data_IF_239302718689
#
_entry.id   IF_239302718689
#
_cell.length_a   1.000
_cell.length_b   1.000
_cell.length_c   1.000
_cell.angle_alpha   90.00
_cell.angle_beta   90.00
_cell.angle_gamma   90.00
#
_symmetry.space_group_name_H-M   'P 1'
#
loop_
_entity.id
_entity.type
_entity.pdbx_description
1 polymer ?
#
# COMPACT_ATOMS: atom_id res chain seq x y z
N UNK A 1 -8.37 2.55 20.18
CA UNK A 1 -8.67 2.35 21.58
C UNK A 1 -8.69 1.67 22.55
N UNK A 2 -7.60 1.38 23.36
CA UNK A 2 -8.05 -0.36 24.52
C UNK A 2 -8.54 0.89 25.61
N UNK A 3 -9.81 -0.01 25.88
CA UNK A 3 -10.31 0.75 27.20
C UNK A 3 -10.89 -0.34 28.25
N UNK A 4 -10.52 -0.22 29.38
CA UNK A 4 -10.80 -1.12 30.60
C UNK A 4 -11.96 -0.70 31.47
N UNK A 5 -13.08 -1.74 31.67
CA UNK A 5 -13.99 -1.53 32.20
C UNK A 5 -13.75 -2.67 33.79
N UNK A 6 -14.18 -1.87 35.07
CA UNK A 6 -13.85 -1.94 35.95
C UNK A 6 -15.71 -2.29 36.59
N UNK A 7 -16.01 -3.18 36.91
CA UNK A 7 -17.33 -3.29 37.59
C UNK A 7 -17.37 -3.65 39.22
N UNK A 8 -17.77 -2.67 39.75
CA UNK A 8 -17.29 -2.17 41.43
C UNK A 8 -19.13 -2.81 42.10
N UNK A 9 -18.66 -3.11 43.46
CA UNK A 9 -19.44 -3.03 43.94
C UNK A 9 -19.58 -2.31 45.39
N UNK A 10 -20.79 -1.56 45.71
CA UNK A 10 -21.09 -0.88 46.80
C UNK A 10 -21.49 -1.07 48.25
N UNK A 11 -21.63 -2.70 47.93
CA UNK A 11 -21.62 -3.55 49.19
C UNK A 11 -20.76 -2.79 50.00
N UNK A 12 -21.36 -2.95 51.84
CA UNK A 12 -19.84 -2.82 52.70
C UNK A 12 -18.83 -3.82 52.71
N UNK A 13 -19.47 -5.14 52.57
CA UNK A 13 -18.98 -6.42 52.70
C UNK A 13 -18.02 -6.72 51.74
N UNK A 14 -18.23 -5.84 50.54
CA UNK A 14 -17.29 -5.99 49.34
C UNK A 14 -16.05 -4.90 48.85
N UNK A 15 -16.09 -3.90 49.85
CA UNK A 15 -15.25 -2.73 49.82
C UNK A 15 -13.89 -3.17 49.44
N UNK A 16 -13.11 -4.12 49.96
CA UNK A 16 -11.70 -4.53 49.93
C UNK A 16 -11.61 -5.13 48.75
N UNK A 17 -12.71 -5.83 47.79
CA UNK A 17 -12.50 -6.33 46.49
C UNK A 17 -12.35 -5.26 45.50
N UNK A 18 -13.86 -4.16 45.87
CA UNK A 18 -13.89 -3.01 45.17
C UNK A 18 -12.45 -2.42 45.10
N UNK A 19 -11.53 -1.60 46.30
CA UNK A 19 -10.38 -1.12 46.54
C UNK A 19 -9.59 -1.90 45.64
N UNK A 20 -9.62 -2.96 45.84
CA UNK A 20 -8.79 -3.93 45.03
C UNK A 20 -9.12 -3.66 43.25
N UNK A 21 -10.22 -3.94 42.90
CA UNK A 21 -10.15 -3.39 41.69
C UNK A 21 -10.17 -2.26 40.92
N UNK A 22 -10.43 -1.41 42.08
CA UNK A 22 -10.18 0.11 41.99
C UNK A 22 -8.44 0.61 41.62
N UNK A 23 -7.74 -0.11 42.49
CA UNK A 23 -6.47 -0.01 42.86
C UNK A 23 -5.53 -0.76 41.32
N UNK A 24 -6.44 -1.93 40.68
CA UNK A 24 -5.87 -2.74 39.64
C UNK A 24 -6.23 -1.72 38.44
N UNK A 25 -7.56 -1.15 38.19
CA UNK A 25 -8.22 0.14 37.10
C UNK A 25 -6.57 1.07 36.85
N UNK A 26 -6.58 1.97 38.03
CA UNK A 26 -5.10 2.59 38.22
C UNK A 26 -4.00 2.30 37.60
N UNK A 27 -3.85 0.91 37.62
CA UNK A 27 -2.51 0.63 36.77
C UNK A 27 -2.58 0.33 35.65
N UNK A 28 -3.83 -0.34 35.14
CA UNK A 28 -3.92 -0.07 33.91
C UNK A 28 -4.60 1.00 33.28
N UNK A 29 -4.60 2.18 33.58
CA UNK A 29 -4.69 3.05 33.22
C UNK A 29 -3.14 4.25 32.71
N UNK A 30 -2.51 3.75 33.43
CA UNK A 30 -0.87 4.16 33.15
C UNK A 30 -0.19 3.06 32.18
N UNK A 31 -0.90 2.48 31.90
CA UNK A 31 -0.30 1.50 30.45
C UNK A 31 -0.64 2.40 28.95
N UNK A 32 0.73 2.44 28.82
CA UNK A 32 0.86 3.56 27.12
C UNK A 32 0.57 2.55 26.34
N UNK A 33 -0.41 2.05 25.38
CA UNK A 33 -0.13 1.46 24.04
C UNK A 33 0.55 2.58 22.64
N UNK A 34 1.14 2.15 22.20
CA UNK A 34 1.91 2.65 20.88
C UNK A 34 0.84 2.01 19.83
N UNK A 35 0.05 2.80 19.11
CA UNK A 35 -0.61 1.99 18.06
C UNK A 35 -0.49 2.42 16.82
N UNK A 36 0.07 1.87 15.70
CA UNK A 36 0.54 1.34 14.85
C UNK A 36 -0.28 1.47 14.05
N UNK A 37 -0.60 1.77 12.75
CA UNK A 37 -1.69 0.72 11.10
C UNK A 37 -0.77 0.16 11.11
N UNK A 38 -1.41 -1.66 11.12
CA UNK A 38 -0.98 -2.55 10.71
C UNK A 38 -1.14 -2.68 9.02
N UNK A 39 -0.09 -2.11 8.99
CA UNK A 39 -0.09 -1.53 7.23
C UNK A 39 0.50 -2.80 6.46
N UNK A 40 -0.45 -3.95 5.93
CA UNK A 40 0.43 -5.02 4.59
C UNK A 40 1.10 -4.68 3.96
N UNK A 41 2.20 -4.56 3.74
CA UNK A 41 2.92 -4.40 2.45
C UNK A 41 3.53 -5.69 1.68
N UNK A 42 2.81 -5.68 0.40
CA UNK A 42 2.63 -6.89 -0.39
C UNK A 42 3.99 -7.22 -0.20
N UNK A 43 4.96 -8.71 0.06
CA UNK A 43 6.08 -9.00 0.37
C UNK A 43 6.46 -9.46 -1.43
N UNK A 44 6.32 -9.34 -1.91
CA UNK A 44 6.82 -9.31 -3.82
C UNK A 44 7.35 -7.96 -4.15
N UNK A 45 6.86 -6.60 -3.79
CA UNK A 45 7.30 -4.95 -4.07
C UNK A 45 7.77 -4.62 -2.94
N UNK A 46 8.22 -5.46 -1.43
CA UNK A 46 9.19 -5.32 -0.80
C UNK A 46 10.68 -6.24 -1.24
N UNK A 47 10.09 -6.60 -2.00
CA UNK A 47 11.52 -7.73 -2.20
C UNK A 47 12.21 -6.95 -3.87
N UNK A 48 11.00 -6.82 -4.68
CA UNK A 48 11.36 -6.23 -6.24
C UNK A 48 12.25 -4.28 -5.26
N UNK A 49 11.73 -3.44 -4.20
CA UNK A 49 12.45 -2.58 -3.93
C UNK A 49 14.05 -2.61 -3.18
N UNK A 50 13.52 -4.08 -2.63
CA UNK A 50 14.92 -4.15 -1.93
C UNK A 50 16.34 -4.36 -2.60
N UNK A 51 15.66 -5.63 -3.59
CA UNK A 51 16.55 -5.78 -4.69
C UNK A 51 17.30 -4.57 -6.15
N UNK A 52 16.50 -3.52 -5.71
CA UNK A 52 16.68 -2.09 -6.92
C UNK A 52 17.61 -1.56 -5.69
N UNK A 53 17.28 -1.30 -4.38
CA UNK A 53 18.11 -0.63 -3.42
C UNK A 53 19.86 -1.73 -3.15
N UNK A 54 19.58 -2.68 -3.34
CA UNK A 54 20.64 -3.43 -3.55
C UNK A 54 21.78 -3.36 -4.61
N UNK A 55 20.82 -3.34 -6.10
CA UNK A 55 21.82 -2.94 -6.91
C UNK A 55 21.99 -1.71 -7.03
N UNK A 56 21.89 -0.80 -6.88
CA UNK A 56 22.22 0.90 -6.60
C UNK A 56 23.30 0.56 -5.47
N UNK A 57 23.05 0.27 -3.85
CA UNK A 57 24.27 -0.12 -3.93
C UNK A 57 25.52 -0.71 -3.72
N UNK A 58 25.51 -1.76 -4.39
CA UNK A 58 26.29 -2.53 -5.36
C UNK A 58 27.18 -1.57 -6.70
N UNK A 59 26.12 -0.76 -7.48
CA UNK A 59 26.58 0.20 -8.14
C UNK A 59 27.44 1.32 -7.91
N UNK A 60 27.11 1.72 -6.73
CA UNK A 60 28.28 3.30 -5.92
C UNK A 60 29.17 2.21 -5.50
N UNK A 61 29.14 1.36 -5.05
CA UNK A 61 30.45 0.70 -4.11
C UNK A 61 31.64 0.46 -4.95
N UNK A 62 30.76 -0.39 -6.57
CA UNK A 62 31.52 -1.02 -7.76
C UNK A 62 32.30 0.56 -8.42
N UNK A 63 31.59 1.57 -8.12
CA UNK A 63 31.98 2.93 -8.36
C UNK A 63 33.11 3.57 -7.62
N UNK A 64 32.76 3.61 -6.24
CA UNK A 64 33.92 4.30 -5.23
C UNK A 64 34.85 3.12 -4.61
N UNK A 65 35.09 1.90 -5.40
CA UNK A 65 36.40 1.16 -4.81
C UNK A 65 36.87 1.21 -6.48
N UNK A 66 36.53 1.46 -7.14
CA UNK A 66 37.44 1.76 -8.18
C UNK A 66 37.80 -0.02 -8.77
N UNK A 67 36.23 -0.14 -9.50
CA UNK A 67 35.72 -1.35 -10.07
C UNK A 67 37.04 -1.87 -10.66
N UNK A 68 37.28 -3.16 -10.89
CA UNK A 68 38.24 -3.83 -11.40
C UNK A 68 38.56 -3.34 -13.23
N UNK A 69 40.07 -2.61 -12.88
CA UNK A 69 40.06 -1.84 -14.78
C UNK A 69 40.40 -2.91 -15.44
N UNK A 70 39.41 -3.67 -15.82
CA UNK A 70 39.56 -4.87 -16.80
C UNK A 70 39.72 -4.00 -18.18
N UNK A 71 41.44 -4.23 -18.34
CA UNK A 71 41.87 -3.34 -18.98
C UNK A 71 41.77 -3.80 -20.74
N UNK A 72 40.41 -4.09 -21.11
CA UNK A 72 39.88 -4.90 -22.32
C UNK A 72 38.83 -3.95 -22.86
N UNK A 73 39.18 -4.45 -24.16
CA UNK A 73 38.04 -3.56 -25.40
C UNK A 73 36.41 -4.23 -24.51
N UNK A 74 35.70 -3.08 -24.76
CA UNK A 74 34.03 -3.86 -24.11
C UNK A 74 33.49 -5.13 -25.11
N UNK A 75 33.18 -6.48 -24.95
CA UNK A 75 33.14 -7.07 -25.94
C UNK A 75 31.25 -6.83 -26.25
N UNK A 76 31.26 -7.12 -27.56
CA UNK A 76 30.47 -6.96 -28.31
C UNK A 76 29.04 -7.19 -27.76
N UNK A 77 28.55 -8.39 -27.20
CA UNK A 77 27.35 -8.30 -26.07
C UNK A 77 27.24 -7.41 -25.31
N UNK A 78 28.40 -6.52 -25.07
CA UNK A 78 28.33 -5.74 -24.03
C UNK A 78 27.55 -4.28 -24.33
N UNK A 79 28.04 -4.00 -25.81
CA UNK A 79 28.18 -3.04 -26.61
C UNK A 79 26.51 -3.14 -27.35
N UNK A 80 26.08 -4.17 -27.30
CA UNK A 80 24.68 -4.44 -27.52
C UNK A 80 24.15 -3.84 -26.01
N UNK A 81 24.21 -4.81 -25.20
CA UNK A 81 23.47 -3.74 -23.86
C UNK A 81 23.04 -2.79 -23.71
N UNK A 82 24.54 -1.80 -24.22
CA UNK A 82 24.69 -0.41 -23.63
C UNK A 82 23.40 0.13 -24.66
N UNK A 83 23.14 -0.28 -26.19
CA UNK A 83 22.33 0.42 -27.05
C UNK A 83 20.87 -0.07 -26.60
N UNK A 84 21.11 -1.34 -26.26
CA UNK A 84 19.34 -1.37 -25.67
C UNK A 84 18.90 -0.22 -24.71
N UNK A 85 19.61 -0.78 -23.30
CA UNK A 85 19.64 0.60 -22.50
C UNK A 85 19.32 2.09 -23.19
N UNK A 86 20.13 2.53 -23.57
CA UNK A 86 19.98 3.77 -24.16
C UNK A 86 18.74 3.65 -24.98
N UNK A 87 18.42 2.65 -25.78
CA UNK A 87 17.23 2.72 -26.50
C UNK A 87 16.04 2.62 -25.66
N UNK A 88 16.11 2.03 -24.69
CA UNK A 88 14.46 2.07 -23.48
C UNK A 88 14.81 3.47 -22.66
N UNK A 89 16.21 4.16 -22.51
CA UNK A 89 15.67 5.33 -21.83
C UNK A 89 15.49 6.30 -22.60
N UNK A 90 15.50 6.45 -23.82
CA UNK A 90 14.76 7.30 -24.41
C UNK A 90 13.39 7.47 -25.37
N UNK A 91 13.03 6.16 -25.03
CA UNK A 91 11.82 5.59 -25.43
C UNK A 91 10.90 6.05 -24.28
N UNK A 92 11.61 5.90 -23.05
CA UNK A 92 10.74 6.48 -21.57
C UNK A 92 10.33 8.01 -21.25
N UNK A 93 9.25 8.22 -21.25
CA UNK A 93 8.41 9.49 -21.16
C UNK A 93 8.74 9.74 -19.62
N UNK A 94 9.17 8.86 -18.69
CA UNK A 94 9.01 9.38 -17.45
C UNK A 94 10.15 10.86 -16.96
N UNK A 95 9.96 11.24 -16.26
CA UNK A 95 11.01 12.48 -15.85
C UNK A 95 11.71 11.71 -14.83
N UNK A 96 11.60 10.81 -14.04
CA UNK A 96 12.41 9.59 -13.26
C UNK A 96 13.08 8.81 -13.75
N UNK A 97 13.19 8.40 -14.92
CA UNK A 97 14.16 7.64 -15.95
C UNK A 97 15.15 7.69 -15.54
N UNK A 98 15.99 6.64 -15.02
CA UNK A 98 17.41 6.63 -15.40
C UNK A 98 18.05 5.41 -15.63
N UNK A 99 18.95 5.81 -16.52
CA UNK A 99 20.11 4.92 -17.31
C UNK A 99 20.91 4.18 -16.30
N UNK A 100 20.74 3.39 -16.05
CA UNK A 100 21.42 1.94 -14.80
C UNK A 100 22.35 1.36 -16.02
N UNK A 101 23.81 1.82 -15.86
CA UNK A 101 24.81 1.22 -16.64
C UNK A 101 25.93 0.67 -15.99
N UNK A 102 25.60 0.06 -14.70
CA UNK A 102 26.50 -0.20 -13.83
C UNK A 102 27.93 0.90 -13.54
N UNK A 103 28.55 0.74 -12.62
CA UNK A 103 29.77 1.16 -12.33
C UNK A 103 30.92 0.92 -13.47
N UNK A 104 31.40 0.84 -14.17
CA UNK A 104 31.61 1.01 -15.44
C UNK A 104 32.13 2.01 -16.69
N UNK A 105 32.91 2.19 -16.04
CA UNK A 105 33.51 3.83 -17.31
C UNK A 105 33.45 3.81 -18.55
N UNK A 106 33.48 2.45 -18.97
CA UNK A 106 34.03 2.39 -20.10
C UNK A 106 32.17 2.03 -21.02
N UNK A 107 31.34 1.36 -20.41
CA UNK A 107 29.88 1.76 -20.64
C UNK A 107 29.58 2.47 -20.65
N UNK A 108 29.44 3.35 -19.14
CA UNK A 108 28.98 5.04 -19.16
C UNK A 108 29.66 5.63 -20.61
N UNK A 109 30.68 5.77 -21.13
CA UNK A 109 31.20 6.92 -21.86
C UNK A 109 30.82 6.46 -23.26
N UNK A 110 30.31 4.67 -23.46
CA UNK A 110 30.13 4.22 -24.89
C UNK A 110 28.71 4.94 -24.76
N UNK A 111 27.56 4.39 -23.49
CA UNK A 111 26.61 5.28 -23.43
C UNK A 111 26.33 6.69 -23.97
N UNK A 112 27.34 7.24 -23.50
CA UNK A 112 27.28 8.90 -23.67
C UNK A 112 27.58 9.04 -24.95
N UNK A 113 28.33 8.20 -25.89
CA UNK A 113 28.83 8.48 -27.25
C UNK A 113 27.48 7.91 -28.18
N UNK A 114 26.70 6.81 -27.45
CA UNK A 114 25.65 6.56 -28.58
C UNK A 114 24.59 7.76 -27.93
N UNK A 115 24.27 8.58 -26.74
CA UNK A 115 23.65 9.22 -26.92
C UNK A 115 23.83 10.67 -27.88
N UNK A 116 25.37 10.75 -27.69
CA UNK A 116 25.82 12.52 -28.29
C UNK A 116 25.65 11.99 -29.98
N UNK A 117 25.49 10.70 -30.38
CA UNK A 117 25.31 10.26 -31.63
C UNK A 117 24.02 10.38 -32.32
N UNK A 118 22.90 9.96 -31.19
CA UNK A 118 21.08 10.20 -31.36
C UNK A 118 21.30 11.53 -31.62
N UNK A 119 22.03 12.27 -30.72
CA UNK A 119 21.46 14.05 -30.54
C UNK A 119 21.83 14.55 -31.78
N UNK A 120 22.81 14.21 -32.39
CA UNK A 120 23.86 14.73 -33.84
C UNK A 120 23.70 14.71 -34.69
N UNK A 121 22.59 12.79 -34.69
CA UNK A 121 21.94 12.92 -36.27
C UNK A 121 20.98 13.55 -36.29
N UNK A 122 20.71 13.95 -37.13
CA UNK A 122 19.51 14.89 -37.53
C UNK A 122 18.40 13.82 -37.54
N UNK A 123 17.59 13.88 -37.21
CA UNK A 123 16.13 13.14 -36.78
C UNK A 123 15.55 12.66 -38.30
N UNK A 124 16.13 11.41 -38.54
CA UNK A 124 15.78 11.01 -39.51
C UNK A 124 14.15 10.20 -39.11
N UNK A 125 13.28 11.69 -38.79
CA UNK A 125 11.86 10.89 -39.01
C UNK A 125 11.86 10.11 -40.51
N UNK A 126 11.61 8.80 -39.92
CA UNK A 126 10.92 8.16 -40.87
C UNK A 126 9.49 7.97 -41.13
N UNK A 127 8.91 9.13 -41.68
CA UNK A 127 7.77 9.24 -42.24
C UNK A 127 7.21 9.45 -43.63
N UNK A 128 6.53 8.71 -44.69
CA UNK A 128 6.26 8.83 -45.78
C UNK A 128 5.14 10.17 -45.73
N UNK A 129 6.01 11.14 -46.73
CA UNK A 129 5.76 12.38 -47.57
C UNK A 129 3.89 12.07 -47.68
N UNK A 130 3.15 12.73 -47.29
CA UNK A 130 2.44 13.20 -48.03
C UNK A 130 1.91 14.91 -47.57
N UNK A 131 2.06 15.95 -48.92
CA UNK A 131 2.62 17.27 -48.55
C UNK A 131 1.32 17.90 -48.08
N UNK A 132 1.61 19.13 -46.75
CA UNK A 132 0.64 20.33 -46.92
C UNK A 132 2.04 21.08 -45.86
N UNK A 133 1.89 22.63 -45.87
CA UNK A 133 2.77 23.22 -45.19
C UNK A 133 2.05 23.93 -43.72
N UNK A 134 2.93 24.40 -42.75
CA UNK A 134 2.53 25.61 -42.06
C UNK A 134 1.15 24.66 -40.52
N UNK A 135 1.58 24.19 -39.44
CA UNK A 135 1.36 25.03 -38.37
C UNK A 135 1.83 23.83 -37.27
N UNK A 136 2.24 24.85 -36.22
CA UNK A 136 3.06 23.76 -34.78
C UNK A 136 2.17 22.59 -34.31
N UNK A 137 2.49 21.79 -33.57
CA UNK A 137 2.59 20.79 -32.32
C UNK A 137 1.70 21.08 -31.99
N UNK A 138 0.10 21.33 -32.18
CA UNK A 138 -1.25 21.15 -31.50
C UNK A 138 -0.97 19.71 -31.01
N UNK A 139 -1.19 19.51 -29.28
CA UNK A 139 -0.88 18.20 -28.84
C UNK A 139 -2.72 18.03 -29.23
N UNK A 140 -2.90 17.08 -30.07
CA UNK A 140 -4.16 16.45 -30.43
C UNK A 140 -4.61 16.02 -29.09
N UNK A 141 -5.32 16.62 -28.22
CA UNK A 141 -5.87 16.11 -27.22
C UNK A 141 -7.05 15.01 -27.27
N UNK A 142 -6.96 14.07 -27.00
CA UNK A 142 -8.04 13.16 -26.85
C UNK A 142 -9.29 13.65 -26.93
N UNK A 143 -10.24 13.54 -27.20
CA UNK A 143 -12.02 14.24 -27.38
C UNK A 143 -12.60 13.49 -25.76
N UNK A 144 -11.99 12.24 -25.93
CA UNK A 144 -12.58 11.39 -24.63
C UNK A 144 -12.03 11.89 -23.58
N UNK A 145 -10.53 12.95 -23.42
CA UNK A 145 -10.01 12.68 -22.57
C UNK A 145 -10.63 14.28 -21.62
N UNK A 146 -10.54 15.20 -23.03
CA UNK A 146 -11.25 16.57 -22.54
C UNK A 146 -12.53 16.64 -22.22
N UNK A 147 -13.28 15.56 -22.76
CA UNK A 147 -14.94 15.57 -22.16
C UNK A 147 -14.95 14.67 -20.90
N UNK A 148 -14.12 13.78 -20.27
CA UNK A 148 -13.72 13.70 -19.00
C UNK A 148 -12.94 14.50 -18.23
N UNK A 149 -12.38 15.56 -18.40
CA UNK A 149 -11.63 16.72 -17.46
C UNK A 149 -12.51 17.47 -17.31
N UNK A 150 -13.82 18.26 -18.63
CA UNK A 150 -15.02 18.75 -18.66
C UNK A 150 -15.80 17.88 -17.11
N UNK A 151 -16.02 17.06 -17.54
CA UNK A 151 -17.46 16.60 -16.40
C UNK A 151 -16.73 16.45 -14.95
N UNK A 152 -15.19 16.04 -14.78
CA UNK A 152 -14.78 16.82 -13.48
C UNK A 152 -14.85 17.76 -13.12
N UNK A 153 -14.39 18.61 -13.64
CA UNK A 153 -14.79 20.28 -13.53
C UNK A 153 -16.07 21.30 -13.27
N UNK A 154 -16.83 20.15 -14.21
CA UNK A 154 -18.22 20.43 -13.35
C UNK A 154 -18.80 19.89 -12.42
N UNK A 155 -18.67 18.69 -11.69
CA UNK A 155 -18.67 17.92 -10.52
C UNK A 155 -17.54 18.99 -9.51
N UNK A 156 -16.38 19.07 -9.80
CA UNK A 156 -15.58 19.88 -8.66
C UNK A 156 -16.47 21.35 -7.98
N UNK A 157 -16.88 21.87 -9.36
CA UNK A 157 -17.54 22.94 -9.44
C UNK A 157 -18.81 22.85 -8.53
N UNK A 158 -19.71 21.81 -8.88
CA UNK A 158 -21.13 21.94 -8.21
C UNK A 158 -20.31 21.73 -6.56
N UNK A 159 -19.35 20.87 -6.30
CA UNK A 159 -19.11 20.16 -4.81
C UNK A 159 -18.49 21.65 -4.47
N UNK A 160 -17.98 22.60 -4.56
CA UNK A 160 -17.03 23.41 -4.36
C UNK A 160 -18.59 24.55 -3.70
N UNK A 161 -19.44 24.64 -4.51
CA UNK A 161 -20.93 25.00 -4.26
C UNK A 161 -21.39 24.54 -3.06
N UNK A 162 -21.66 23.63 -3.31
CA UNK A 162 -22.41 22.89 -1.56
C UNK A 162 -21.19 23.05 -0.51
N UNK A 163 -20.05 23.03 -1.09
CA UNK A 163 -18.93 23.21 0.53
C UNK A 163 -19.01 24.81 1.08
N UNK A 164 -19.31 25.34 0.22
CA UNK A 164 -19.18 27.09 0.40
C UNK A 164 -20.81 26.96 1.03
N UNK A 165 -21.73 26.50 0.53
CA UNK A 165 -23.12 26.59 1.41
C UNK A 165 -22.89 25.79 2.35
N UNK A 166 -22.43 25.12 2.73
CA UNK A 166 -22.34 23.92 4.31
C UNK A 166 -21.37 25.24 4.78
N UNK A 167 -20.44 25.58 4.41
CA UNK A 167 -19.91 26.46 5.03
C UNK A 167 -20.10 27.79 5.56
N UNK A 168 -21.06 28.03 4.66
CA UNK A 168 -22.35 29.20 5.17
C UNK A 168 -23.62 28.65 6.23
N UNK A 169 -23.73 27.72 6.26
CA UNK A 169 -24.55 27.46 6.94
C UNK A 169 -24.40 27.13 8.72
N UNK A 170 -23.56 26.52 8.57
CA UNK A 170 -22.18 26.65 9.52
C UNK A 170 -21.88 27.55 10.24
N UNK A 171 -21.72 28.76 9.59
CA UNK A 171 -21.00 30.25 9.83
C UNK A 171 -22.21 30.46 10.74
N UNK A 172 -23.60 30.54 9.93
CA UNK A 172 -25.08 31.12 10.63
C UNK A 172 -25.72 30.47 11.95
N UNK A 173 -25.38 29.02 11.64
CA UNK A 173 -25.53 28.22 13.05
C UNK A 173 -24.75 28.68 14.04
N UNK A 174 -23.55 28.83 13.68
CA UNK A 174 -22.69 29.27 15.09
C UNK A 174 -23.08 30.88 15.47
N UNK A 175 -23.69 31.52 14.01
CA UNK A 175 -24.05 33.36 14.86
C UNK A 175 -25.18 32.92 15.58
N UNK A 176 -26.00 32.34 15.39
CA UNK A 176 -27.02 32.36 15.97
C UNK A 176 -26.99 31.23 17.29
N UNK A 177 -25.91 30.41 17.46
CA UNK A 177 -25.67 30.10 18.77
C UNK A 177 -24.74 31.34 20.33
N UNK A 178 -24.28 32.21 18.99
CA UNK A 178 -23.42 33.35 19.94
C UNK A 178 -24.93 34.39 20.56
N UNK A 179 -25.90 34.22 19.81
CA UNK A 179 -27.11 34.96 20.10
C UNK A 179 -27.83 35.12 21.27
N UNK A 180 -27.54 33.27 21.48
CA UNK A 180 -28.57 32.74 22.56
C UNK A 180 -27.45 32.28 23.61
N UNK A 181 -26.38 32.89 23.52
CA UNK A 181 -26.03 32.78 25.13
C UNK A 181 -26.12 34.43 25.88
N UNK A 182 -26.53 34.40 27.50
CA UNK A 182 -26.69 35.21 28.33
C UNK A 182 -24.91 35.84 28.34
N UNK A 183 -24.80 37.16 28.85
CA UNK A 183 -23.79 37.62 29.20
C UNK A 183 -23.43 37.07 30.66
N UNK A 184 -22.51 36.70 30.35
CA UNK A 184 -21.80 36.16 32.27
C UNK A 184 -20.48 36.88 31.84
N UNK A 185 -20.28 38.13 32.62
CA UNK A 185 -18.95 38.83 33.41
C UNK A 185 -17.83 37.65 33.41
N UNK A 186 -16.58 37.76 33.12
CA UNK A 186 -15.86 37.58 33.93
C UNK A 186 -14.06 37.38 32.67
N UNK A 187 -13.38 38.61 33.23
CA UNK A 187 -12.13 38.67 32.96
C UNK A 187 -11.20 38.26 33.51
N UNK A 188 -9.91 37.26 33.20
CA UNK A 188 -8.73 37.42 33.29
C UNK A 188 -8.11 36.45 32.19
N UNK A 189 -6.98 37.33 32.19
CA UNK A 189 -5.79 36.79 31.14
C UNK A 189 -4.82 35.66 31.88
N UNK A 190 -4.27 34.41 31.13
CA UNK A 190 -3.77 33.76 31.80
C UNK A 190 -2.70 33.60 30.76
N UNK A 191 -1.45 33.84 31.19
CA UNK A 191 0.17 33.98 30.55
C UNK A 191 0.49 32.33 30.06
N UNK A 192 1.39 32.50 29.20
CA UNK A 192 1.64 31.33 28.57
C UNK A 192 3.21 31.25 29.37
N UNK A 193 3.64 29.91 29.71
CA UNK A 193 4.50 29.52 30.58
C UNK A 193 5.17 28.19 30.26
N UNK A 194 6.30 27.82 29.45
CA UNK A 194 6.73 26.97 29.08
C UNK A 194 7.99 26.47 29.69
N UNK A 195 8.01 25.07 29.95
CA UNK A 195 9.37 24.93 30.60
C UNK A 195 9.98 23.14 30.16
N UNK A 196 11.00 22.97 29.82
CA UNK A 196 11.70 21.77 29.24
C UNK A 196 11.38 20.58 29.91
N UNK A 197 11.66 19.89 28.82
CA UNK A 197 12.58 18.09 29.15
C UNK A 197 13.15 17.52 30.32
N UNK A 198 12.84 16.05 30.50
CA UNK A 198 13.67 15.44 30.92
C UNK A 198 13.79 14.00 30.79
N UNK A 199 14.85 13.28 30.07
CA UNK A 199 14.78 12.10 29.71
C UNK A 199 15.69 11.32 31.10
N UNK A 200 14.92 9.82 30.91
CA UNK A 200 15.66 8.64 31.47
C UNK A 200 15.15 7.11 30.98
N UNK A 201 16.56 6.47 30.29
CA UNK A 201 16.83 5.20 30.68
C UNK A 201 15.71 3.82 29.82
N UNK A 202 16.03 3.30 29.64
CA UNK A 202 15.87 1.67 28.82
C UNK A 202 16.05 0.72 29.82
N UNK A 203 15.69 -0.44 30.21
CA UNK A 203 16.21 -1.84 30.69
C UNK A 203 15.70 -2.83 30.10
N UNK A 204 16.20 -4.09 29.64
CA UNK A 204 15.95 -4.98 28.99
C UNK A 204 15.71 -6.18 29.52
N UNK A 205 14.79 -7.67 29.34
CA UNK A 205 14.90 -8.74 29.86
C UNK A 205 13.25 -9.64 29.73
N UNK A 206 13.20 -10.46 29.70
CA UNK A 206 13.41 -11.70 29.21
C UNK A 206 12.40 -12.71 29.01
N UNK A 207 12.32 -13.14 27.84
CA UNK A 207 11.30 -14.53 27.58
C UNK A 207 11.20 -15.67 28.15
N UNK A 208 10.05 -15.97 28.69
CA UNK A 208 9.40 -17.42 28.81
C UNK A 208 8.08 -17.92 28.10
N UNK A 209 8.66 -19.11 27.49
CA UNK A 209 7.63 -19.71 26.67
C UNK A 209 7.12 -20.50 27.49
N UNK A 210 5.35 -20.35 27.28
CA UNK A 210 4.65 -20.82 27.80
C UNK A 210 3.18 -21.24 28.17
N UNK A 211 2.62 -19.74 27.29
CA UNK A 211 1.18 -19.45 26.88
C UNK A 211 0.72 -19.64 25.66
N UNK A 212 1.01 -20.63 24.88
CA UNK A 212 0.17 -20.91 23.64
C UNK A 212 -1.10 -21.61 23.89
N UNK A 213 -0.89 -22.51 24.24
CA UNK A 213 -2.21 -23.93 24.23
C UNK A 213 -3.50 -23.54 24.80
N UNK A 214 -3.48 -22.19 26.00
CA UNK A 214 -4.41 -21.54 26.53
C UNK A 214 -5.57 -20.66 25.75
N UNK A 215 -5.09 -19.91 24.82
CA UNK A 215 -5.61 -18.90 24.11
C UNK A 215 -6.46 -19.29 22.98
N UNK A 216 -5.81 -20.55 22.33
CA UNK A 216 -6.64 -21.06 21.21
C UNK A 216 -8.44 -21.41 21.57
N UNK A 217 -8.62 -21.94 22.60
CA UNK A 217 -9.89 -22.29 23.37
C UNK A 217 -10.80 -21.35 24.02
N UNK A 218 -10.60 -20.11 23.98
CA UNK A 218 -10.89 -18.99 24.90
C UNK A 218 -11.50 -17.90 23.33
N UNK A 219 -10.61 -18.18 22.18
CA UNK A 219 -11.04 -17.46 21.28
C UNK A 219 -11.61 -18.13 20.66
N UNK A 220 -12.01 -19.61 20.17
CA UNK A 220 -13.26 -20.70 19.89
C UNK A 220 -14.27 -20.23 20.58
N UNK A 221 -14.26 -20.25 21.76
CA UNK A 221 -15.86 -19.91 22.22
C UNK A 221 -16.09 -18.43 21.79
N UNK A 222 -15.31 -17.61 22.00
CA UNK A 222 -16.12 -16.04 21.60
C UNK A 222 -16.38 -15.65 20.73
N UNK A 223 -15.39 -16.42 19.52
CA UNK A 223 -15.85 -16.25 18.29
C UNK A 223 -17.34 -16.94 18.06
N UNK A 224 -17.35 -18.42 18.62
CA UNK A 224 -19.10 -18.78 18.35
C UNK A 224 -20.53 -18.23 19.22
N UNK A 225 -19.61 -17.58 20.22
CA UNK A 225 -20.78 -16.43 21.22
C UNK A 225 -21.10 -15.30 20.21
N UNK A 226 -20.05 -14.76 19.26
CA UNK A 226 -20.30 -13.27 18.65
C UNK A 226 -21.05 -13.96 17.54
N UNK A 227 -21.23 -15.07 16.78
CA UNK A 227 -21.94 -15.30 15.71
C UNK A 227 -23.65 -15.92 16.26
N UNK A 228 -23.79 -15.92 17.51
CA UNK A 228 -24.72 -16.74 18.25
C UNK A 228 -26.16 -15.20 18.94
N UNK A 229 -25.61 -13.80 18.98
CA UNK A 229 -25.94 -12.55 19.42
C UNK A 229 -26.34 -11.68 18.29
N UNK A 230 -26.56 -11.72 17.35
CA UNK A 230 -27.25 -10.65 16.53
C UNK A 230 -28.64 -10.62 16.82
N UNK A 231 -29.10 -9.39 17.36
CA UNK A 231 -30.57 -9.70 17.27
C UNK A 231 -31.37 -9.29 16.13
N UNK A 232 -32.46 -9.58 15.65
CA UNK A 232 -32.91 -9.23 14.47
C UNK A 232 -32.67 -8.31 13.67
N UNK A 233 -33.12 -6.65 14.52
CA UNK A 233 -33.21 -6.03 13.85
C UNK A 233 -31.72 -5.08 13.49
N UNK A 234 -30.34 -5.81 14.40
CA UNK A 234 -28.74 -5.54 13.92
C UNK A 234 -28.51 -6.10 12.87
N UNK A 235 -29.16 -7.60 12.46
CA UNK A 235 -29.12 -8.46 11.23
C UNK A 235 -29.98 -7.86 10.27
N UNK A 236 -30.67 -7.29 10.21
CA UNK A 236 -31.67 -6.69 9.06
C UNK A 236 -30.83 -5.07 8.90
N UNK A 237 -30.05 -4.35 9.82
CA UNK A 237 -29.34 -3.35 9.96
C UNK A 237 -28.15 -3.41 8.61
N UNK A 238 -27.59 -4.26 9.15
CA UNK A 238 -26.09 -5.11 8.38
C UNK A 238 -26.76 -5.46 6.83
N UNK A 239 -27.61 -5.73 6.81
CA UNK A 239 -27.56 -6.28 5.84
C UNK A 239 -28.46 -5.77 4.63
N UNK A 240 -29.23 -4.42 4.95
CA UNK A 240 -29.19 -3.11 4.76
C UNK A 240 -27.96 -2.67 4.39
N UNK A 241 -27.31 -2.08 5.38
CA UNK A 241 -25.72 -1.40 4.86
C UNK A 241 -24.95 -2.54 3.84
N UNK A 242 -25.12 -3.61 3.94
CA UNK A 242 -23.91 -4.75 2.82
C UNK A 242 -25.13 -4.23 1.39
N UNK A 243 -26.33 -4.00 1.44
CA UNK A 243 -26.74 -3.42 0.41
C UNK A 243 -26.46 -2.38 -0.39
N UNK A 244 -25.81 -1.28 0.45
CA UNK A 244 -25.91 0.03 0.24
C UNK A 244 -24.51 0.62 -0.01
N UNK A 245 -23.87 -0.27 0.29
CA UNK A 245 -22.59 -0.16 0.45
C UNK A 245 -22.15 -0.45 -1.27
N UNK A 246 -21.69 0.76 -1.61
CA UNK A 246 -21.25 0.70 -3.54
C UNK A 246 -20.01 0.12 -3.97
N UNK A 247 -18.98 -0.79 -2.74
CA UNK A 247 -17.98 -1.57 -3.20
C UNK A 247 -18.39 -2.67 -2.85
N UNK A 248 -19.73 -3.37 -2.78
CA UNK A 248 -19.95 -4.55 -2.56
C UNK A 248 -20.21 -5.23 -3.66
N UNK A 249 -20.70 -4.70 -5.05
CA UNK A 249 -20.53 -5.25 -6.01
C UNK A 249 -19.41 -5.56 -6.44
N UNK A 250 -18.53 -5.14 -6.47
CA UNK A 250 -17.07 -5.35 -6.77
C UNK A 250 -16.26 -6.54 -5.85
N UNK A 251 -16.78 -6.62 -4.71
CA UNK A 251 -16.69 -7.74 -4.03
C UNK A 251 -17.35 -9.17 -4.16
N UNK A 252 -18.51 -8.47 -4.67
CA UNK A 252 -19.03 -9.92 -5.39
C UNK A 252 -18.51 -10.43 -6.38
N UNK A 253 -17.84 -9.31 -7.49
CA UNK A 253 -17.32 -9.71 -8.87
C UNK A 253 -16.32 -10.31 -8.27
N UNK A 254 -14.90 -9.75 -7.37
CA UNK A 254 -13.86 -10.63 -7.12
C UNK A 254 -14.21 -11.92 -6.31
N UNK A 255 -14.96 -11.94 -5.79
CA UNK A 255 -15.26 -13.23 -5.09
C UNK A 255 -15.79 -14.57 -5.73
N UNK A 256 -16.73 -14.28 -7.10
CA UNK A 256 -16.66 -14.84 -8.04
C UNK A 256 -15.09 -15.40 -8.75
N UNK A 257 -14.85 -14.21 -9.57
CA UNK A 257 -14.01 -14.18 -10.41
C UNK A 257 -12.57 -15.10 -9.23
N UNK A 258 -12.47 -15.10 -8.17
CA UNK A 258 -11.79 -15.88 -7.47
C UNK A 258 -11.99 -17.68 -7.51
N UNK A 259 -13.25 -17.56 -7.57
CA UNK A 259 -13.83 -18.96 -7.61
C UNK A 259 -13.54 -19.74 -8.50
N UNK A 260 -14.09 -18.98 -9.58
CA UNK A 260 -13.88 -19.50 -10.97
C UNK A 260 -12.58 -19.68 -11.46
N UNK A 261 -11.26 -18.65 -11.33
CA UNK A 261 -9.78 -19.02 -11.36
C UNK A 261 -9.63 -20.24 -10.63
N UNK A 262 -9.84 -20.76 -9.02
CA UNK A 262 -9.66 -21.48 -8.46
C UNK A 262 -10.09 -22.69 -9.03
N UNK A 263 -11.29 -23.28 -9.64
CA UNK A 263 -11.89 -24.05 -10.43
C UNK A 263 -11.26 -24.43 -11.79
N UNK A 264 -10.72 -23.66 -12.38
CA UNK A 264 -9.84 -23.66 -13.28
C UNK A 264 -8.64 -24.01 -13.23
N UNK A 265 -7.79 -23.67 -12.27
CA UNK A 265 -6.50 -24.24 -11.49
C UNK A 265 -6.39 -25.51 -11.14
N UNK A 266 -7.80 -26.24 -10.05
CA UNK A 266 -7.91 -27.41 -9.84
C UNK A 266 -8.05 -28.20 -11.14
N UNK A 267 -9.10 -28.22 -11.88
CA UNK A 267 -9.15 -28.78 -13.11
C UNK A 267 -7.59 -28.81 -14.21
N UNK A 268 -7.19 -27.52 -14.17
CA UNK A 268 -5.68 -28.06 -14.67
C UNK A 268 -4.81 -28.44 -13.94
N UNK A 269 -4.61 -28.88 -12.54
CA UNK A 269 -4.50 -29.86 -11.29
C UNK A 269 -4.80 -31.23 -11.71
N UNK A 270 -5.73 -31.80 -12.30
CA UNK A 270 -6.58 -32.79 -12.13
C UNK A 270 -5.59 -33.12 -14.33
N UNK A 271 -5.72 -32.45 -14.69
CA UNK A 271 -4.99 -32.65 -16.43
C UNK A 271 -3.44 -32.89 -16.10
N UNK A 272 -2.63 -32.76 -14.95
CA UNK A 272 -1.41 -32.36 -15.09
C UNK A 272 -0.91 -33.90 -14.13
N UNK A 273 -2.29 -34.16 -13.25
CA UNK A 273 -2.22 -35.64 -12.69
C UNK A 273 -2.32 -37.13 -13.35
N UNK A 274 -3.47 -36.98 -14.26
CA UNK A 274 -3.64 -37.62 -15.08
C UNK A 274 -2.30 -37.66 -16.20
N UNK A 275 -2.16 -36.52 -17.05
CA UNK A 275 -0.83 -36.84 -17.26
C UNK A 275 0.46 -37.42 -16.36
N UNK A 276 0.50 -37.17 -15.97
CA UNK A 276 1.75 -37.91 -15.05
C UNK A 276 1.33 -39.75 -14.56
N UNK A 277 0.37 -40.02 -14.01
CA UNK A 277 -0.43 -41.34 -14.44
C UNK A 277 -0.15 -41.85 -15.38
N UNK A 278 -0.66 -41.24 -16.50
CA UNK A 278 -0.11 -42.35 -18.10
C UNK A 278 1.26 -42.08 -18.59
N UNK A 279 1.99 -41.11 -18.00
CA UNK A 279 3.21 -41.57 -18.09
C UNK A 279 4.03 -42.52 -17.20
N UNK A 280 3.57 -42.58 -15.71
CA UNK A 280 4.01 -43.70 -15.12
C UNK A 280 3.55 -44.77 -15.71
N UNK A 281 2.63 -45.42 -15.96
CA UNK A 281 2.17 -46.31 -16.44
C UNK A 281 3.26 -46.59 -18.24
N UNK A 282 3.29 -45.66 -19.04
CA UNK A 282 3.75 -46.19 -20.16
C UNK A 282 5.55 -46.56 -19.23
N UNK A 283 6.18 -45.84 -18.34
CA UNK A 283 7.55 -45.93 -17.64
C UNK A 283 7.35 -47.62 -17.28
N UNK A 284 6.61 -47.63 -16.35
CA UNK A 284 6.47 -49.36 -15.89
C UNK A 284 6.17 -50.17 -17.00
N UNK A 285 5.28 -50.02 -18.40
CA UNK A 285 5.48 -50.78 -19.76
C UNK A 285 6.69 -50.98 -20.20
N UNK A 286 7.44 -50.02 -20.32
CA UNK A 286 9.01 -50.22 -20.43
C UNK A 286 9.55 -50.81 -20.12
N UNK A 287 9.72 -50.55 -18.56
CA UNK A 287 10.16 -51.42 -17.94
C UNK A 287 10.38 -53.35 -17.98
N UNK A 288 9.00 -53.24 -18.14
CA UNK A 288 8.34 -54.76 -18.11
C UNK A 288 8.53 -55.01 -19.42
N UNK A 289 9.29 -54.62 -20.40
CA UNK A 289 9.31 -55.24 -21.85
C UNK A 289 10.55 -55.57 -22.12
N UNK A 290 11.63 -55.16 -21.32
CA UNK A 290 13.12 -55.14 -21.09
C UNK A 290 13.59 -56.32 -20.37
N UNK A 291 13.51 -57.45 -20.56
CA UNK A 291 13.20 -58.78 -19.57
C UNK A 291 12.55 -60.00 -20.65
#
# INVERSE_FOLDING_TARGET
MTSMIATCSVEKRNIDETISTCRFSQRVALIKNEVRVNEELDPKLMVRQLRQQVAELREELSLATGGEERDGDLELAERERCERLVQDYLQDSSPEARLLVGGDMRKIQLCFSLLKARVKSPLLHTTPKTATPTNQPTVTADPRLEEVIRQRDEEINMLLKTLKQERRKIAELEARLRTTAPEERGGAGEEVEERKEERVKEERGTETTGEQEAGERKQAESRKAWKSELSRARQEAFDQFRRDCPIMDQVNQHKTDLRTKYSEAKALGEEVQSSRTTISEWGNLCASTTL
#
